data_IF_581272441750
#
_entry.id   IF_581272441750
#
_cell.length_a   1.000
_cell.length_b   1.000
_cell.length_c   1.000
_cell.angle_alpha   90.00
_cell.angle_beta   90.00
_cell.angle_gamma   90.00
#
_symmetry.space_group_name_H-M   'P 1'
#
loop_
_entity.id
_entity.type
_entity.pdbx_description
1 polymer ?
#
# COMPACT_ATOMS: atom_id res chain seq x y z
N UNK A 1 -3.29 19.02 22.64
CA UNK A 1 -4.07 20.47 21.91
C UNK A 1 -3.26 20.89 21.24
N UNK A 2 -4.35 20.93 20.21
CA UNK A 2 -4.28 22.19 18.90
C UNK A 2 -3.75 23.91 19.48
N UNK A 3 -4.43 24.22 20.93
CA UNK A 3 -3.69 25.34 21.36
C UNK A 3 -2.30 25.74 21.52
N UNK A 4 -1.55 24.30 21.73
CA UNK A 4 -0.29 24.14 21.41
C UNK A 4 1.22 23.53 20.14
N UNK A 5 0.02 23.60 19.21
CA UNK A 5 0.72 22.62 18.01
C UNK A 5 1.40 23.78 17.09
N UNK A 6 2.56 23.37 16.90
CA UNK A 6 3.17 24.13 16.06
C UNK A 6 3.84 23.35 14.56
N UNK A 7 3.89 23.84 13.46
CA UNK A 7 4.76 23.12 12.59
C UNK A 7 5.90 22.92 12.65
N UNK A 8 6.34 21.87 12.04
CA UNK A 8 7.36 21.05 12.31
C UNK A 8 8.44 21.87 11.86
N UNK A 9 9.69 21.33 12.70
CA UNK A 9 10.84 22.04 12.31
C UNK A 9 11.25 22.29 10.32
N UNK A 10 11.48 23.42 10.00
CA UNK A 10 12.16 23.17 8.72
C UNK A 10 12.92 22.29 8.33
N UNK A 11 14.16 21.27 9.20
CA UNK A 11 14.56 20.60 8.32
C UNK A 11 14.43 19.29 8.18
N UNK A 12 13.20 19.23 9.03
CA UNK A 12 11.84 17.72 8.07
C UNK A 12 11.96 17.83 6.96
N UNK A 13 11.95 18.91 5.98
CA UNK A 13 10.81 19.08 4.94
C UNK A 13 12.48 18.76 3.18
N UNK A 14 13.49 19.40 4.15
CA UNK A 14 14.82 19.64 3.35
C UNK A 14 15.94 19.28 3.92
N UNK A 15 16.22 18.05 4.68
CA UNK A 15 17.58 17.40 5.63
C UNK A 15 17.16 15.98 4.96
N UNK A 16 18.28 15.73 4.10
CA UNK A 16 18.18 14.34 3.87
C UNK A 16 18.57 13.27 4.71
N UNK A 17 18.51 13.86 5.44
CA UNK A 17 19.08 12.53 6.85
C UNK A 17 17.59 12.72 7.20
N UNK A 18 16.60 13.69 7.08
CA UNK A 18 15.07 13.58 7.85
C UNK A 18 14.57 12.75 7.22
N UNK A 19 14.75 13.04 5.38
CA UNK A 19 13.82 12.24 4.78
C UNK A 19 14.43 10.62 4.57
N UNK A 20 15.81 10.63 4.66
CA UNK A 20 15.96 8.94 5.04
C UNK A 20 15.24 8.09 6.07
N UNK A 21 15.44 8.98 7.50
CA UNK A 21 14.52 8.39 8.54
C UNK A 21 13.04 8.35 8.34
N UNK A 22 12.76 9.10 7.82
CA UNK A 22 11.46 9.12 7.55
C UNK A 22 10.62 8.00 6.94
N UNK A 23 11.47 7.55 5.74
CA UNK A 23 11.04 6.30 4.98
C UNK A 23 10.58 4.82 5.79
N UNK A 24 11.32 5.09 7.31
CA UNK A 24 10.63 4.02 8.09
C UNK A 24 9.89 3.61 8.26
N UNK A 25 8.67 4.67 8.10
CA UNK A 25 7.22 4.96 8.50
C UNK A 25 6.75 3.71 7.59
N UNK A 26 7.20 4.07 6.29
CA UNK A 26 6.55 2.86 5.11
C UNK A 26 6.81 1.33 5.79
N UNK A 27 7.60 0.84 6.66
CA UNK A 27 7.94 -0.13 6.76
C UNK A 27 7.02 -1.26 7.32
N UNK A 28 5.56 -0.46 7.86
CA UNK A 28 4.53 -0.29 8.33
C UNK A 28 3.61 -1.05 6.96
N UNK A 29 2.11 -1.19 7.97
CA UNK A 29 1.22 -1.36 6.99
C UNK A 29 1.26 -0.49 6.00
N UNK A 30 1.03 -1.08 4.64
CA UNK A 30 0.75 -0.54 3.39
C UNK A 30 -0.20 -0.91 2.56
N UNK A 31 -1.35 -0.18 1.92
CA UNK A 31 -2.12 -0.26 0.98
C UNK A 31 -1.37 -1.08 0.00
N UNK A 32 -2.08 -1.90 -0.45
CA UNK A 32 -1.45 -3.15 -1.76
C UNK A 32 -2.40 -3.28 -3.35
N UNK A 33 -3.65 -3.73 -2.66
CA UNK A 33 -4.66 -3.44 -3.54
C UNK A 33 -5.62 -3.87 -3.13
N UNK A 34 -7.21 -3.42 -3.98
CA UNK A 34 -8.05 -3.82 -3.52
C UNK A 34 -8.62 -5.26 -4.32
N UNK A 35 -9.71 -5.73 -3.77
CA UNK A 35 -10.04 -7.55 -4.07
C UNK A 35 -10.94 -7.53 -5.78
N UNK A 36 -11.11 -6.05 -6.21
CA UNK A 36 -11.75 -6.14 -7.61
C UNK A 36 -10.89 -6.78 -8.74
N UNK A 37 -9.26 -6.25 -8.13
CA UNK A 37 -8.34 -6.40 -9.23
C UNK A 37 -8.36 -7.78 -9.85
N UNK A 38 -8.40 -8.62 -8.21
CA UNK A 38 -8.30 -9.93 -9.02
C UNK A 38 -9.76 -10.86 -9.63
N UNK A 39 -10.02 -10.10 -10.43
CA UNK A 39 -10.95 -10.23 -11.71
C UNK A 39 -10.55 -10.71 -12.65
N UNK A 40 -9.40 -10.06 -12.84
CA UNK A 40 -8.74 -10.12 -13.82
C UNK A 40 -7.17 -11.13 -14.17
N UNK A 41 -6.10 -10.83 -13.48
CA UNK A 41 -5.33 -11.28 -13.09
C UNK A 41 -5.19 -11.94 -11.26
N UNK A 42 -4.33 -13.07 -10.91
CA UNK A 42 -4.43 -13.84 -9.65
C UNK A 42 -2.57 -12.68 -8.82
N UNK A 43 -2.31 -12.13 -9.84
CA UNK A 43 -0.68 -11.84 -9.49
C UNK A 43 -0.60 -10.79 -9.40
N UNK A 44 -0.26 -9.67 -9.28
CA UNK A 44 0.06 -8.65 -9.15
C UNK A 44 0.81 -7.89 -8.55
N UNK A 45 2.04 -7.69 -9.28
CA UNK A 45 3.70 -6.89 -8.79
C UNK A 45 2.97 -5.53 -8.05
N UNK A 46 3.58 -4.99 -7.05
CA UNK A 46 2.93 -3.47 -6.41
C UNK A 46 4.24 -2.63 -6.47
N UNK A 47 4.28 -2.02 -7.13
CA UNK A 47 5.25 -1.21 -7.80
C UNK A 47 5.79 0.49 -6.67
N UNK A 48 4.15 0.50 -6.60
CA UNK A 48 4.63 1.99 -5.72
C UNK A 48 5.06 1.41 -4.01
N UNK A 49 5.03 0.23 -3.54
CA UNK A 49 5.89 -0.07 -2.41
C UNK A 49 7.21 -0.24 -2.62
N UNK A 50 7.18 -0.99 -3.65
CA UNK A 50 8.99 -0.89 -3.95
C UNK A 50 9.58 0.01 -3.92
N UNK A 51 9.07 0.89 -4.72
CA UNK A 51 9.55 2.56 -5.03
C UNK A 51 10.18 3.08 -3.67
N UNK A 52 9.38 3.05 -2.38
CA UNK A 52 9.36 3.80 -1.10
C UNK A 52 10.51 2.78 -0.61
N UNK A 53 10.28 1.44 -0.28
CA UNK A 53 10.63 0.34 0.51
C UNK A 53 12.00 -0.71 -0.02
N UNK A 54 12.17 -0.06 -1.59
CA UNK A 54 13.48 -1.06 -2.46
C UNK A 54 12.98 -2.44 -2.39
N UNK A 55 11.77 -3.34 -1.93
CA UNK A 55 11.77 -4.42 -2.06
C UNK A 55 10.73 -4.95 -2.57
N UNK A 56 10.76 -5.49 -4.06
CA UNK A 56 10.01 -6.00 -5.09
C UNK A 56 8.57 -6.56 -4.06
N UNK A 57 7.67 -6.63 -4.22
CA UNK A 57 6.46 -7.87 -3.95
C UNK A 57 5.82 -8.24 -4.83
N UNK A 58 4.96 -8.87 -4.66
CA UNK A 58 4.11 -9.32 -6.05
C UNK A 58 2.61 -10.15 -4.61
N UNK A 59 1.77 -9.44 -4.84
CA UNK A 59 0.62 -9.86 -4.46
C UNK A 59 -0.41 -11.19 -5.16
N UNK A 60 -0.56 -12.55 -5.01
CA UNK A 60 -1.01 -13.64 -5.15
C UNK A 60 -2.46 -14.22 -4.77
N UNK A 61 -3.34 -14.41 -5.54
CA UNK A 61 -4.18 -14.93 -5.19
C UNK A 61 -4.30 -16.47 -5.51
N UNK A 62 -4.58 -17.28 -4.39
CA UNK A 62 -4.35 -18.50 -4.56
C UNK A 62 -5.89 -19.50 -3.82
N UNK A 63 -5.51 -19.99 -2.82
CA UNK A 63 -6.39 -20.92 -2.29
C UNK A 63 -6.51 -19.94 -1.21
N UNK A 64 -5.27 -18.67 -0.55
CA UNK A 64 -5.50 -17.68 0.51
C UNK A 64 -4.68 -16.34 -0.75
N UNK A 65 -4.56 -15.55 -0.45
CA UNK A 65 -3.77 -13.89 -0.76
C UNK A 65 -2.84 -14.15 -0.01
N UNK A 66 -1.53 -14.23 -0.87
CA UNK A 66 -0.45 -14.09 -0.27
C UNK A 66 0.44 -12.92 -0.71
N UNK A 67 1.13 -12.31 0.22
CA UNK A 67 2.19 -11.24 -0.49
C UNK A 67 3.53 -11.88 0.05
N UNK A 68 4.70 -11.81 -1.60
CA UNK A 68 5.41 -12.58 -1.63
C UNK A 68 6.91 -11.81 -2.24
N UNK A 69 8.06 -11.93 -1.70
CA UNK A 69 8.94 -11.62 -2.76
C UNK A 69 8.76 -11.71 -3.81
N UNK A 70 9.36 -10.72 -4.85
CA UNK A 70 9.11 -10.88 -6.42
C UNK A 70 10.55 -11.30 -6.69
N UNK A 71 11.27 -11.99 -6.16
CA UNK A 71 13.17 -11.94 -6.30
C UNK A 71 12.83 -13.26 -6.22
N UNK A 72 13.52 -14.00 -7.51
CA UNK A 72 14.62 -15.23 -7.36
C UNK A 72 15.35 -15.17 -6.21
N UNK A 73 15.02 -16.83 -5.30
CA UNK A 73 16.01 -17.09 -4.23
C UNK A 73 17.27 -17.34 -4.61
N UNK A 74 17.89 -17.90 -6.12
CA UNK A 74 18.89 -18.06 -6.65
C UNK A 74 19.87 -16.79 -6.55
N UNK A 75 19.58 -15.53 -7.74
CA UNK A 75 20.31 -14.87 -8.20
C UNK A 75 19.40 -13.33 -8.27
N UNK A 76 18.64 -13.29 -7.62
CA UNK A 76 17.71 -12.03 -7.46
C UNK A 76 17.34 -11.35 -8.86
N UNK A 77 17.01 -12.44 -9.95
CA UNK A 77 16.30 -12.22 -10.66
C UNK A 77 14.61 -11.62 -10.72
N UNK A 78 13.85 -10.97 -10.94
CA UNK A 78 12.45 -10.36 -10.69
C UNK A 78 11.41 -11.91 -11.43
N UNK A 79 10.71 -12.06 -10.91
CA UNK A 79 10.11 -13.15 -11.26
C UNK A 79 8.45 -12.38 -12.53
N UNK A 80 8.09 -11.34 -11.78
CA UNK A 80 6.57 -10.60 -12.30
C UNK A 80 7.38 -9.48 -12.55
N UNK A 81 6.78 -8.89 -13.56
CA UNK A 81 6.97 -7.36 -14.43
C UNK A 81 5.59 -7.15 -14.44
N UNK A 82 4.47 -7.38 -14.75
CA UNK A 82 3.36 -7.00 -15.21
C UNK A 82 2.23 -7.75 -14.67
N UNK A 83 0.65 -7.45 -14.17
CA UNK A 83 -0.12 -8.52 -13.51
C UNK A 83 -0.40 -9.42 -14.44
N UNK A 84 -0.56 -10.37 -14.31
CA UNK A 84 -1.05 -11.80 -14.82
C UNK A 84 -1.67 -12.85 -14.10
N UNK A 85 -1.87 -13.81 -14.98
CA UNK A 85 -2.63 -15.38 -14.28
C UNK A 85 -1.89 -16.11 -14.46
N UNK A 86 -1.21 -17.14 -13.19
CA UNK A 86 -0.12 -17.97 -13.20
C UNK A 86 -0.60 -19.06 -11.94
N UNK A 87 -0.11 -19.90 -12.08
CA UNK A 87 -0.35 -21.32 -10.90
C UNK A 87 0.82 -21.54 -10.49
N UNK A 88 1.97 -21.02 -10.52
CA UNK A 88 3.51 -21.27 -10.46
C UNK A 88 4.36 -20.20 -10.80
N UNK A 89 5.26 -20.04 -10.40
CA UNK A 89 6.21 -18.93 -10.91
C UNK A 89 7.50 -19.77 -11.19
N UNK A 90 7.94 -19.22 -12.49
CA UNK A 90 9.19 -19.83 -13.15
C UNK A 90 10.12 -18.49 -13.33
N UNK A 91 11.85 -18.77 -12.67
CA UNK A 91 12.18 -17.68 -13.03
C UNK A 91 13.01 -17.40 -14.28
N UNK A 92 12.72 -16.79 -15.09
CA UNK A 92 13.63 -16.76 -15.93
C UNK A 92 15.07 -17.08 -16.75
N UNK A 93 15.91 -17.37 -15.74
CA UNK A 93 17.23 -16.72 -15.74
C UNK A 93 17.90 -18.46 -15.77
N UNK A 94 17.53 -19.41 -14.85
CA UNK A 94 17.70 -20.65 -14.73
C UNK A 94 16.54 -21.52 -14.79
N UNK A 95 15.33 -21.40 -15.00
CA UNK A 95 14.43 -21.97 -14.41
C UNK A 95 13.94 -22.46 -13.49
N UNK A 96 13.94 -22.06 -12.32
CA UNK A 96 13.87 -22.33 -10.94
C UNK A 96 12.58 -22.06 -11.04
N UNK A 97 11.67 -22.52 -10.04
CA UNK A 97 10.18 -22.56 -9.63
C UNK A 97 9.67 -22.69 -8.83
N UNK A 98 8.48 -22.03 -8.27
CA UNK A 98 8.32 -21.82 -7.16
C UNK A 98 6.66 -22.41 -7.02
N UNK A 99 5.67 -22.94 -6.12
CA UNK A 99 4.37 -22.84 -5.83
C UNK A 99 3.71 -21.35 -5.69
N UNK A 100 2.16 -21.74 -6.08
CA UNK A 100 1.90 -19.89 -5.87
C UNK A 100 1.71 -19.65 -4.46
N UNK A 101 1.68 -19.98 -3.60
CA UNK A 101 2.66 -19.59 -2.06
C UNK A 101 3.86 -19.66 -2.13
N UNK A 102 4.28 -19.23 -3.15
CA UNK A 102 6.15 -19.14 -2.61
C UNK A 102 6.97 -20.13 -2.75
N UNK A 103 6.79 -21.49 -2.08
CA UNK A 103 7.42 -22.72 -1.81
C UNK A 103 8.52 -23.02 -3.28
N UNK A 104 9.25 -23.56 -2.78
CA UNK A 104 10.39 -24.18 -4.19
C UNK A 104 9.77 -25.34 -4.44
N UNK A 105 9.80 -25.93 -5.83
CA UNK A 105 9.42 -26.50 -6.19
C UNK A 105 10.74 -27.41 -7.38
N UNK A 106 11.74 -26.75 -7.75
CA UNK A 106 11.90 -27.42 -8.52
C UNK A 106 13.62 -26.46 -9.39
N UNK A 107 14.43 -26.89 -9.46
CA UNK A 107 16.13 -26.38 -9.85
C UNK A 107 16.82 -27.18 -10.89
N UNK A 108 16.39 -26.85 -12.15
CA UNK A 108 17.48 -27.69 -13.01
C UNK A 108 18.96 -27.98 -12.93
N UNK A 109 19.39 -28.92 -12.76
CA UNK A 109 21.10 -29.11 -12.43
C UNK A 109 21.66 -29.36 -10.90
N UNK A 110 20.27 -28.83 -9.84
CA UNK A 110 20.66 -29.04 -9.03
C UNK A 110 20.47 -30.54 -8.10
N UNK A 111 20.72 -32.01 -8.53
CA UNK A 111 20.11 -32.82 -8.10
C UNK A 111 21.47 -33.38 -7.56
N UNK A 112 21.26 -33.95 -6.08
CA UNK A 112 22.60 -33.89 -5.17
C UNK A 112 23.31 -33.17 -4.58
N UNK A 113 22.86 -32.05 -4.85
CA UNK A 113 23.32 -31.36 -3.88
C UNK A 113 23.18 -31.57 -2.29
N UNK A 114 23.96 -31.06 -1.46
CA UNK A 114 23.73 -31.30 -0.21
C UNK A 114 22.82 -30.26 0.59
N UNK A 115 21.62 -30.51 1.40
CA UNK A 115 21.65 -29.14 2.10
C UNK A 115 20.55 -28.74 1.06
N UNK A 116 20.33 -28.89 -0.20
CA UNK A 116 19.48 -28.40 -0.78
C UNK A 116 17.94 -28.79 -1.72
N UNK A 117 16.77 -28.89 -1.16
CA UNK A 117 16.29 -27.71 -1.13
C UNK A 117 16.57 -27.41 0.82
N UNK A 118 16.19 -26.22 1.01
CA UNK A 118 15.80 -25.57 2.57
C UNK A 118 14.86 -24.59 2.63
N UNK A 119 14.34 -24.32 3.51
CA UNK A 119 13.37 -22.97 3.49
C UNK A 119 13.95 -21.93 3.08
N UNK A 120 15.32 -21.33 3.28
CA UNK A 120 15.94 -20.05 2.62
C UNK A 120 15.38 -20.55 0.81
N UNK A 121 15.40 -21.19 0.33
CA UNK A 121 14.78 -21.50 -0.93
C UNK A 121 13.43 -21.19 -1.68
N UNK A 122 13.02 -21.07 -0.30
CA UNK A 122 11.34 -20.31 -0.59
C UNK A 122 11.27 -18.72 -0.89
N UNK A 123 10.13 -18.17 -1.21
CA UNK A 123 9.89 -17.14 -1.48
C UNK A 123 9.45 -16.45 -0.08
N UNK A 124 10.45 -15.26 0.12
CA UNK A 124 10.27 -14.34 1.45
C UNK A 124 8.77 -14.17 1.29
N UNK A 125 8.00 -14.77 2.70
CA UNK A 125 6.33 -14.16 2.69
C UNK A 125 6.15 -12.95 3.70
N UNK A 126 5.69 -11.77 3.13
CA UNK A 126 5.25 -10.67 4.28
C UNK A 126 3.72 -10.96 4.75
N UNK A 127 3.86 -10.45 6.10
CA UNK A 127 2.41 -10.55 6.37
C UNK A 127 1.13 -9.54 5.65
N UNK A 128 0.07 -10.45 5.31
CA UNK A 128 -1.16 -9.58 5.20
C UNK A 128 -2.29 -9.40 5.87
N UNK A 129 -3.29 -8.44 5.53
CA UNK A 129 -3.79 -7.86 6.33
C UNK A 129 -5.22 -7.26 5.27
N UNK A 130 -6.66 -7.84 5.31
CA UNK A 130 -7.79 -7.32 4.70
C UNK A 130 -8.51 -6.99 5.55
N UNK A 131 -9.05 -5.63 4.97
CA UNK A 131 -10.22 -4.91 5.91
C UNK A 131 -11.35 -4.11 4.43
N UNK A 132 -12.63 -4.95 4.57
CA UNK A 132 -13.56 -4.33 3.39
C UNK A 132 -13.15 -4.43 1.98
N UNK A 133 -12.34 -5.67 1.38
CA UNK A 133 -11.61 -5.53 0.36
C UNK A 133 -10.41 -5.32 -0.15
N UNK A 134 -9.91 -4.04 0.73
CA UNK A 134 -8.73 -3.44 0.72
C UNK A 134 -7.74 -4.43 1.28
N UNK A 135 -6.73 -4.74 0.40
CA UNK A 135 -5.52 -5.63 1.31
C UNK A 135 -4.26 -4.45 1.24
N UNK A 136 -3.80 -5.37 2.46
CA UNK A 136 -2.57 -4.10 3.04
C UNK A 136 -1.44 -5.33 3.15
N UNK A 137 -0.01 -4.87 3.33
CA UNK A 137 1.19 -6.14 3.65
C UNK A 137 1.86 -5.02 4.54
N UNK A 138 2.68 -5.48 5.28
CA UNK A 138 3.97 -4.54 6.10
C UNK A 138 5.19 -5.62 5.85
N UNK A 139 6.40 -4.68 5.68
CA UNK A 139 7.81 -5.41 6.37
C UNK A 139 7.76 -5.44 7.70
N UNK A 140 7.33 -4.74 8.68
CA UNK A 140 7.19 -4.57 9.97
C UNK A 140 5.64 -5.05 10.19
N UNK A 141 5.85 -6.94 10.70
CA UNK A 141 5.07 -6.99 11.21
C UNK A 141 4.41 -7.21 12.56
N UNK A 142 5.03 -6.09 13.54
CA UNK A 142 5.04 -5.50 14.95
C UNK A 142 4.46 -4.01 15.11
N UNK A 143 4.25 -3.64 14.07
CA UNK A 143 3.61 -2.58 13.70
C UNK A 143 1.84 -2.72 13.74
N UNK A 144 1.28 -2.27 14.75
CA UNK A 144 0.05 -2.85 15.11
C UNK A 144 -1.28 -2.10 13.87
N UNK A 145 -2.21 -2.64 14.08
CA UNK A 145 -3.44 -2.18 12.53
C UNK A 145 -4.82 -1.43 13.57
N UNK A 146 -4.70 -0.26 13.61
CA UNK A 146 -6.10 0.28 13.98
C UNK A 146 -7.29 -0.28 13.75
N UNK A 147 -7.48 -1.41 13.48
CA UNK A 147 -8.78 -2.13 12.51
C UNK A 147 -10.29 -1.40 13.33
N UNK A 148 -10.38 -1.59 14.84
CA UNK A 148 -10.89 -1.30 15.50
C UNK A 148 -11.97 0.39 15.16
N UNK A 149 -10.74 1.16 15.45
CA UNK A 149 -11.23 2.34 15.22
C UNK A 149 -11.29 2.78 13.67
N UNK A 150 -10.71 2.07 13.11
CA UNK A 150 -11.11 2.43 11.13
C UNK A 150 -12.49 1.72 10.96
N UNK A 151 -13.13 0.37 11.96
CA UNK A 151 -14.16 -0.08 11.95
C UNK A 151 -15.27 0.64 12.39
N UNK A 152 -14.70 1.37 13.54
CA UNK A 152 -15.84 2.18 13.81
C UNK A 152 -16.36 3.46 13.33
N UNK A 153 -15.24 3.89 12.63
CA UNK A 153 -15.82 5.34 11.70
C UNK A 153 -16.00 5.06 10.35
N UNK A 154 -15.61 3.53 9.88
CA UNK A 154 -15.79 3.57 8.04
C UNK A 154 -16.70 2.32 7.60
N UNK A 155 -16.36 1.58 8.91
CA UNK A 155 -17.27 0.05 8.59
C UNK A 155 -18.88 0.11 8.28
N UNK A 156 -19.75 1.62 7.90
CA UNK A 156 -20.55 1.75 7.48
C UNK A 156 -20.30 1.93 5.70
N UNK A 157 -19.53 1.75 5.07
CA UNK A 157 -18.78 2.22 3.33
C UNK A 157 -18.66 0.50 3.25
N UNK A 158 -19.34 0.04 2.20
CA UNK A 158 -19.21 -1.12 1.64
C UNK A 158 -17.94 -0.68 0.75
N UNK A 159 -16.74 -0.87 0.90
CA UNK A 159 -15.98 -0.60 0.01
C UNK A 159 -15.39 -2.19 -0.60
N UNK A 160 -15.92 -2.99 -0.14
CA UNK A 160 -16.09 -4.12 -1.06
C UNK A 160 -16.82 -4.34 -1.78
N UNK A 161 -17.72 -3.71 -1.98
CA UNK A 161 -18.64 -3.67 -3.56
C UNK A 161 -17.87 -2.86 -4.67
N UNK A 162 -16.96 -1.76 -4.18
CA UNK A 162 -16.35 -0.81 -5.40
C UNK A 162 -15.60 -1.50 -6.24
N UNK A 163 -15.25 -0.98 -7.75
CA UNK A 163 -14.40 -1.81 -8.85
C UNK A 163 -13.32 -0.86 -9.00
N UNK A 164 -12.08 -1.29 -8.50
CA UNK A 164 -11.39 -0.47 -9.14
C UNK A 164 -11.09 -0.16 -10.98
N UNK A 165 -10.97 1.14 -11.44
CA UNK A 165 -11.12 1.42 -12.56
C UNK A 165 -9.44 2.05 -13.46
N UNK A 166 -8.98 1.44 -13.61
CA UNK A 166 -7.57 1.79 -14.25
C UNK A 166 -7.49 2.74 -14.82
N UNK A 167 -8.34 3.10 -15.68
CA UNK A 167 -8.45 4.16 -16.89
C UNK A 167 -8.64 5.60 -15.90
N UNK A 168 -8.92 5.14 -14.79
CA UNK A 168 -8.96 6.81 -13.79
C UNK A 168 -7.49 6.68 -12.89
N UNK A 169 -6.97 6.07 -13.21
CA UNK A 169 -5.40 5.85 -12.27
C UNK A 169 -4.49 6.96 -12.84
N UNK A 170 -3.68 7.79 -12.19
CA UNK A 170 -3.23 8.81 -12.79
C UNK A 170 -1.63 8.79 -11.90
N UNK A 171 -0.50 9.10 -12.38
CA UNK A 171 0.65 8.83 -11.66
C UNK A 171 1.05 9.98 -11.95
N UNK A 172 1.43 11.02 -10.89
CA UNK A 172 2.21 12.64 -10.87
C UNK A 172 3.46 12.20 -10.05
N UNK A 173 4.34 12.61 -10.79
CA UNK A 173 5.94 12.89 -10.11
C UNK A 173 5.83 14.08 -10.26
N UNK A 174 6.50 14.24 -8.89
CA UNK A 174 6.86 15.60 -8.26
C UNK A 174 8.19 15.48 -7.48
N UNK A 175 9.51 16.61 -7.97
CA UNK A 175 10.22 16.63 -7.02
C UNK A 175 10.09 17.47 -5.44
N UNK A 176 9.15 16.76 -4.46
CA UNK A 176 8.74 17.16 -3.06
C UNK A 176 9.60 16.57 -2.33
N UNK A 177 9.57 16.27 -1.14
CA UNK A 177 9.63 15.71 -0.14
C UNK A 177 8.01 15.07 0.42
N UNK A 178 7.97 14.13 0.39
CA UNK A 178 6.58 13.38 0.55
C UNK A 178 5.77 13.89 2.10
N UNK A 179 6.72 14.28 2.79
CA UNK A 179 6.11 15.50 4.17
C UNK A 179 5.16 15.97 4.01
N UNK A 180 5.63 16.85 2.83
CA UNK A 180 4.92 18.40 2.66
C UNK A 180 3.58 17.71 2.34
N UNK A 181 3.46 16.75 1.21
CA UNK A 181 2.17 16.33 0.72
C UNK A 181 1.20 15.86 1.92
N UNK A 182 1.70 15.33 2.82
CA UNK A 182 0.84 14.53 3.97
C UNK A 182 0.57 16.05 5.50
N UNK A 183 1.84 16.38 5.45
CA UNK A 183 1.71 17.97 6.27
C UNK A 183 -0.13 18.66 5.65
N UNK A 184 0.30 18.93 4.59
CA UNK A 184 -0.69 19.59 3.96
C UNK A 184 -2.38 18.74 3.88
N UNK A 185 -2.28 17.42 3.33
CA UNK A 185 -3.40 16.46 3.28
C UNK A 185 -4.27 16.89 4.52
N UNK A 186 -3.15 16.58 5.87
CA UNK A 186 -3.94 16.46 7.28
C UNK A 186 -4.60 17.66 8.10
N UNK A 187 -4.58 18.76 7.36
CA UNK A 187 -5.05 19.79 7.53
C UNK A 187 -6.34 20.32 6.47
N UNK A 188 -7.18 21.02 7.19
CA UNK A 188 -8.25 21.86 5.44
C UNK A 188 -8.46 23.03 5.85
N UNK A 189 -7.39 23.91 6.33
CA UNK A 189 -7.42 25.57 6.75
C UNK A 189 -6.72 25.99 5.28
N UNK A 190 -6.21 25.47 4.58
CA UNK A 190 -5.96 26.04 3.27
C UNK A 190 -7.34 25.81 1.72
N UNK A 191 -7.89 25.49 2.19
CA UNK A 191 -8.66 24.64 1.40
C UNK A 191 -9.70 26.34 0.72
N UNK A 192 -10.30 26.98 1.68
CA UNK A 192 -10.56 28.25 1.15
C UNK A 192 -10.24 29.25 0.49
N UNK A 193 -8.73 29.02 1.03
CA UNK A 193 -7.45 30.48 -0.13
C UNK A 193 -7.05 29.50 -1.60
N UNK A 194 -6.85 28.10 -1.13
CA UNK A 194 -5.94 27.20 -2.05
C UNK A 194 -7.03 26.91 -3.45
N UNK A 195 -7.92 26.16 -2.74
CA UNK A 195 -8.84 25.27 -3.57
C UNK A 195 -10.56 25.92 -3.42
N UNK A 196 -10.44 27.17 -4.72
CA UNK A 196 -11.73 27.78 -4.57
C UNK A 196 -12.86 26.92 -5.23
N UNK A 197 -12.75 25.85 -5.91
CA UNK A 197 -13.41 25.09 -6.72
C UNK A 197 -14.02 24.24 -5.50
N UNK A 198 -12.93 23.25 -4.71
CA UNK A 198 -13.56 22.30 -3.35
C UNK A 198 -14.21 23.28 -2.73
N UNK A 199 -13.64 24.61 -1.95
CA UNK A 199 -14.40 24.67 -1.11
C UNK A 199 -15.72 25.66 -1.32
N UNK A 200 -16.18 25.41 -2.76
CA UNK A 200 -18.25 25.89 -2.96
C UNK A 200 -18.27 24.32 -2.95
N UNK A 201 -17.28 23.11 -3.49
CA UNK A 201 -18.33 21.83 -3.27
C UNK A 201 -18.63 21.59 -1.48
N UNK A 202 -17.48 21.67 -0.57
CA UNK A 202 -17.84 21.78 0.29
C UNK A 202 -18.30 22.77 1.30
N UNK A 203 -19.14 22.11 2.37
CA UNK A 203 -19.38 22.97 3.75
C UNK A 203 -18.05 23.10 4.52
N UNK A 204 -17.72 23.90 4.21
CA UNK A 204 -15.84 23.71 5.49
C UNK A 204 -16.47 24.62 6.76
N UNK A 205 -17.69 24.73 7.30
CA UNK A 205 -18.13 25.39 8.48
C UNK A 205 -18.42 23.91 9.21
N UNK A 206 -18.64 22.68 8.46
CA UNK A 206 -18.65 21.16 8.77
C UNK A 206 -17.70 20.78 8.66
N UNK A 207 -16.53 21.02 8.44
CA UNK A 207 -15.11 19.95 8.00
C UNK A 207 -14.51 19.97 9.46
N UNK A 208 -14.53 18.74 9.54
CA UNK A 208 -13.78 17.69 10.60
C UNK A 208 -12.58 17.50 10.83
N UNK A 209 -12.05 17.82 11.17
CA UNK A 209 -10.45 16.59 11.48
C UNK A 209 -10.45 15.88 12.71
N UNK A 210 -10.32 14.33 12.81
CA UNK A 210 -10.38 14.00 14.03
C UNK A 210 -8.91 12.93 13.80
N UNK A 211 -8.45 13.10 15.36
CA UNK A 211 -7.24 11.94 15.51
C UNK A 211 -7.63 11.24 16.39
N UNK A 212 -7.03 9.84 16.15
CA UNK A 212 -7.11 8.71 17.01
C UNK A 212 -5.72 8.00 16.94
N UNK A 213 -6.15 6.98 17.59
CA UNK A 213 -4.88 6.00 18.03
C UNK A 213 -4.52 5.60 16.16
N UNK A 214 -3.42 5.62 16.05
CA UNK A 214 -2.57 5.47 14.78
C UNK A 214 -3.43 6.16 13.50
N UNK A 215 -4.03 7.01 13.85
CA UNK A 215 -4.64 7.71 12.19
C UNK A 215 -5.05 8.88 12.28
N UNK A 216 -5.65 9.73 11.61
CA UNK A 216 -6.32 11.11 11.05
C UNK A 216 -7.47 10.56 10.44
N UNK A 217 -8.93 11.43 10.52
CA UNK A 217 -9.86 10.79 9.68
C UNK A 217 -10.25 12.70 9.74
N UNK A 218 -10.53 12.71 8.08
CA UNK A 218 -10.70 14.36 8.04
C UNK A 218 -12.63 13.76 6.84
N UNK A 219 -13.77 14.57 7.56
CA UNK A 219 -14.66 14.65 6.90
C UNK A 219 -15.27 15.90 6.69
N UNK A 220 -15.05 16.01 5.34
CA UNK A 220 -15.68 16.92 4.39
C UNK A 220 -17.64 16.77 4.53
N UNK A 221 -18.62 18.11 4.13
CA UNK A 221 -19.88 17.62 3.94
C UNK A 221 -20.41 18.73 2.75
N UNK A 222 -20.46 17.59 1.59
CA UNK A 222 -20.79 18.01 0.33
C UNK A 222 -21.84 19.22 0.69
N UNK A 223 -21.88 20.20 -0.74
CA UNK A 223 -22.50 21.03 -0.94
C UNK A 223 -24.06 20.76 -1.34
N UNK A 224 -25.51 21.30 -0.58
CA UNK A 224 -26.53 20.68 -1.81
C UNK A 224 -26.55 20.74 -3.13
N UNK A 225 -26.72 19.22 -3.16
CA UNK A 225 -26.56 19.33 -5.14
C UNK A 225 -25.44 18.73 -5.48
N UNK A 226 -24.72 18.91 -4.82
CA UNK A 226 -23.02 18.26 -5.49
C UNK A 226 -22.80 16.31 -4.76
N UNK A 227 -22.02 16.11 -5.40
CA UNK A 227 -21.92 14.48 -5.46
C UNK A 227 -21.10 14.21 -3.63
N UNK A 228 -22.21 13.47 -3.33
CA UNK A 228 -21.81 12.90 -1.48
C UNK A 228 -22.12 11.37 -1.48
N UNK A 229 -21.40 10.80 -0.78
CA UNK A 229 -21.86 9.33 -0.27
C UNK A 229 -22.94 9.55 0.63
N UNK A 230 -23.95 8.34 -0.11
CA UNK A 230 -24.60 7.89 1.40
C UNK A 230 -24.69 7.55 2.22
N UNK A 231 -24.83 8.63 3.51
CA UNK A 231 -24.79 8.02 4.72
C UNK A 231 -26.19 7.27 5.14
#
# INVERSE_FOLDING_TARGET
>A
DIRKSRTLPSKFYYEEKAFNDSKTAFKGWQFALHSSQFQSNNIHPIEHIESITGEPIVIVKGEQVNCLSNICTHRGMRLIDQPCSKNSFRCEYHGRTFSIDGKFRNMPEFEGVIGFPSDDDNLLNFPMAVWDGLHFTSQDPTSPIPWAEVESRLGFLDIESYVHDPARDRDHSISANWMLYVDNYLEGFHIPFVHPELNQALDYSGYITETFEGGVLQIGKAMEGDVKFAL
#
